data_IF_175609571411
#
_entry.id   IF_175609571411
#
_cell.length_a   1.000
_cell.length_b   1.000
_cell.length_c   1.000
_cell.angle_alpha   90.00
_cell.angle_beta   90.00
_cell.angle_gamma   90.00
#
_symmetry.space_group_name_H-M   'P 1'
#
loop_
_entity.id
_entity.type
_entity.pdbx_description
1 polymer ?
#
# COMPACT_ATOMS: atom_id res chain seq x y z
N UNK A 1 3.14 -8.70 7.57
CA UNK A 1 2.97 -7.72 6.59
C UNK A 1 3.02 -6.12 6.55
N UNK A 2 2.37 -5.83 7.87
CA UNK A 2 2.24 -4.44 8.36
C UNK A 2 3.94 -4.11 9.01
N UNK A 3 3.87 -5.27 9.88
CA UNK A 3 5.79 -4.92 10.51
C UNK A 3 6.32 -5.01 8.88
N UNK A 4 6.53 -5.10 8.19
CA UNK A 4 7.52 -4.75 7.07
C UNK A 4 7.40 -3.99 6.58
N UNK A 5 6.03 -3.50 6.35
CA UNK A 5 5.77 -1.80 6.12
C UNK A 5 6.57 -0.92 7.07
N UNK A 6 6.28 -1.18 8.19
CA UNK A 6 6.94 -0.91 9.03
C UNK A 6 8.40 -0.14 9.28
N UNK A 7 9.03 -1.64 8.99
CA UNK A 7 10.35 -0.98 9.19
C UNK A 7 11.01 -0.80 7.91
N UNK A 8 10.50 -0.57 6.84
CA UNK A 8 10.68 -0.64 5.64
C UNK A 8 10.65 1.18 4.94
N UNK A 9 9.52 1.51 5.47
CA UNK A 9 9.25 3.21 5.02
C UNK A 9 8.76 3.69 5.86
N UNK A 10 8.89 5.36 5.71
CA UNK A 10 8.27 6.36 6.60
C UNK A 10 7.27 6.19 6.62
N UNK A 11 6.35 7.32 7.56
CA UNK A 11 5.39 7.46 7.84
C UNK A 11 4.94 9.20 7.70
N UNK A 12 4.09 9.61 6.83
CA UNK A 12 3.29 10.25 7.12
C UNK A 12 2.01 10.49 7.72
N UNK A 13 1.92 10.88 9.32
CA UNK A 13 0.83 10.72 10.28
C UNK A 13 -0.29 12.18 10.59
N UNK A 14 -1.04 11.50 11.25
CA UNK A 14 -2.39 12.34 11.35
C UNK A 14 -2.03 13.49 12.53
N UNK A 15 -1.78 14.92 11.96
CA UNK A 15 -1.37 15.70 13.53
C UNK A 15 -2.22 15.98 14.45
N UNK A 16 -3.58 15.13 14.61
CA UNK A 16 -4.48 14.88 15.61
C UNK A 16 -4.12 13.72 16.33
N UNK A 17 -3.35 13.25 16.12
CA UNK A 17 -2.75 11.90 17.12
C UNK A 17 -1.37 12.01 18.50
N UNK A 18 -1.32 11.48 19.12
CA UNK A 18 -0.52 11.66 20.36
C UNK A 18 0.95 10.02 19.76
N UNK A 19 1.90 10.63 19.54
CA UNK A 19 3.12 9.75 18.58
C UNK A 19 4.03 9.74 19.80
N UNK A 20 3.97 10.08 21.55
CA UNK A 20 5.37 10.38 21.98
C UNK A 20 5.92 8.74 22.19
N UNK A 21 5.45 7.77 22.53
CA UNK A 21 5.96 6.69 22.17
C UNK A 21 6.92 6.06 20.98
N UNK A 22 6.67 6.45 19.95
CA UNK A 22 7.10 6.70 18.43
C UNK A 22 8.41 7.47 18.37
N UNK A 23 8.00 8.36 19.26
CA UNK A 23 8.98 9.52 18.59
C UNK A 23 10.38 8.80 19.56
N UNK A 24 10.17 8.42 21.14
CA UNK A 24 11.46 7.37 21.75
C UNK A 24 11.47 6.28 20.99
N UNK A 25 10.98 5.61 20.17
CA UNK A 25 11.41 4.16 20.01
C UNK A 25 10.63 4.19 18.42
N UNK A 26 11.12 4.24 17.20
CA UNK A 26 10.62 4.26 16.60
C UNK A 26 10.23 2.54 15.64
N UNK A 27 10.54 1.52 16.69
CA UNK A 27 9.97 0.35 16.01
C UNK A 27 8.35 0.15 16.88
N UNK A 28 8.05 1.26 17.35
CA UNK A 28 6.57 0.93 18.28
C UNK A 28 5.52 1.02 17.63
N UNK A 29 4.81 0.18 17.14
CA UNK A 29 3.78 0.21 16.07
C UNK A 29 2.75 1.94 15.66
N UNK A 30 2.05 1.92 14.50
CA UNK A 30 1.53 3.22 14.33
C UNK A 30 -0.15 2.71 14.28
N UNK A 31 -0.75 3.30 14.96
CA UNK A 31 -2.55 2.87 14.83
C UNK A 31 -2.37 3.33 13.17
N UNK A 32 -3.23 2.32 12.04
CA UNK A 32 -3.18 2.60 10.56
C UNK A 32 -4.06 3.68 10.04
N UNK A 33 -5.15 3.78 10.82
CA UNK A 33 -6.19 5.16 10.61
C UNK A 33 -5.38 6.43 10.73
N UNK A 34 -4.66 6.30 11.18
CA UNK A 34 -3.60 7.48 11.42
C UNK A 34 -2.69 7.87 10.36
N UNK A 35 -2.23 7.05 9.77
CA UNK A 35 -1.21 7.00 8.55
C UNK A 35 -2.38 7.54 7.40
N UNK A 36 -1.52 8.82 7.16
CA UNK A 36 -1.89 9.59 5.89
C UNK A 36 -0.88 9.03 4.66
N UNK A 37 0.20 8.83 4.47
CA UNK A 37 1.11 8.52 3.44
C UNK A 37 2.11 7.83 4.08
N UNK A 38 2.62 6.72 2.84
CA UNK A 38 3.91 6.05 3.20
C UNK A 38 4.90 6.34 2.22
N UNK A 39 5.50 6.87 2.53
CA UNK A 39 7.17 7.45 2.04
C UNK A 39 7.96 6.13 2.26
N UNK A 40 7.90 5.69 0.31
CA UNK A 40 9.08 4.79 -0.19
C UNK A 40 10.46 5.69 -0.37
N UNK A 41 11.32 4.82 -0.17
CA UNK A 41 12.70 5.62 -0.46
C UNK A 41 12.63 5.23 -2.34
N UNK A 42 13.48 6.80 -3.12
CA UNK A 42 13.86 5.99 -4.75
C UNK A 42 15.35 5.83 -4.58
N UNK A 43 15.89 5.39 -3.59
CA UNK A 43 17.17 4.67 -3.73
C UNK A 43 17.24 2.75 -3.13
N UNK A 44 16.73 3.19 -1.83
CA UNK A 44 16.16 1.76 -1.53
C UNK A 44 15.25 1.01 -1.68
N UNK A 45 14.44 1.15 -2.18
CA UNK A 45 12.77 0.74 -2.61
C UNK A 45 12.91 1.24 -3.97
N UNK A 46 13.38 1.26 -4.89
CA UNK A 46 13.01 1.63 -6.41
C UNK A 46 12.65 0.85 -6.69
N UNK A 47 11.23 0.14 -7.01
CA UNK A 47 10.97 -0.99 -7.99
C UNK A 47 9.85 -0.11 -9.33
N UNK A 48 10.15 -1.40 -10.30
CA UNK A 48 9.10 -1.54 -11.14
C UNK A 48 7.90 -1.23 -11.13
N UNK A 49 7.02 -0.80 -11.54
CA UNK A 49 4.99 -1.35 -11.13
C UNK A 49 5.33 -2.79 -11.87
N UNK A 50 4.94 -3.71 -11.13
CA UNK A 50 4.75 -5.48 -11.30
C UNK A 50 3.80 -5.32 -12.33
N UNK A 51 2.56 -4.49 -13.05
CA UNK A 51 2.02 -4.68 -14.21
C UNK A 51 2.45 -4.41 -15.70
N UNK A 52 2.65 -3.57 -15.49
CA UNK A 52 3.55 -2.50 -16.91
C UNK A 52 5.20 -2.50 -17.02
N UNK A 53 5.65 -2.83 -15.90
CA UNK A 53 7.48 -3.11 -16.03
C UNK A 53 7.89 -1.46 -15.89
N UNK A 54 7.27 -0.73 -15.64
CA UNK A 54 7.71 0.82 -16.16
C UNK A 54 7.87 1.35 -14.53
N UNK A 55 8.35 2.34 -14.65
CA UNK A 55 8.20 3.54 -13.25
C UNK A 55 6.98 3.77 -12.83
N UNK A 56 6.49 3.35 -11.39
CA UNK A 56 5.03 3.72 -10.87
C UNK A 56 5.23 5.04 -11.08
N UNK A 57 3.66 5.24 -11.66
CA UNK A 57 3.16 6.36 -12.37
C UNK A 57 1.70 6.66 -10.90
N UNK A 58 1.59 7.54 -10.47
CA UNK A 58 1.01 7.55 -9.30
C UNK A 58 0.97 6.66 -8.58
N UNK A 59 2.27 6.11 -7.69
CA UNK A 59 2.11 4.87 -7.08
C UNK A 59 1.07 4.51 -6.14
N UNK A 60 0.65 3.31 -5.68
CA UNK A 60 -0.53 2.99 -4.69
C UNK A 60 0.05 1.49 -4.35
N UNK A 61 0.05 1.23 -2.86
CA UNK A 61 0.52 0.56 -2.03
C UNK A 61 -0.29 -0.69 -2.09
N UNK A 62 -0.47 -1.44 -2.12
CA UNK A 62 -1.15 -2.88 -1.50
C UNK A 62 -0.75 -2.95 -0.14
N UNK A 63 -1.82 -3.49 0.64
CA UNK A 63 -1.74 -4.18 2.77
C UNK A 63 -0.50 -4.51 2.64
N UNK A 64 0.00 -5.84 1.16
CA UNK A 64 0.97 -5.91 1.75
C UNK A 64 2.34 -5.54 1.55
N UNK A 65 2.03 -4.52 0.93
CA UNK A 65 3.45 -3.23 0.45
C UNK A 65 4.26 -3.49 -1.12
N UNK A 66 3.27 -4.07 -1.53
CA UNK A 66 3.79 -4.10 -3.20
C UNK A 66 3.19 -2.71 -4.23
N UNK A 67 3.79 -2.08 -4.69
CA UNK A 67 3.26 -1.12 -5.08
C UNK A 67 3.59 -0.71 -6.50
N UNK A 68 1.91 -0.43 -7.07
CA UNK A 68 1.54 -0.17 -8.57
C UNK A 68 1.37 1.27 -8.61
N UNK A 69 1.44 0.95 -10.27
CA UNK A 69 0.42 2.36 -10.65
C UNK A 69 -0.62 2.29 -10.33
N UNK A 70 -1.42 3.56 -10.01
CA UNK A 70 -3.00 3.91 -9.94
C UNK A 70 -3.89 3.22 -11.28
N UNK A 71 -3.00 3.52 -12.40
CA UNK A 71 -3.82 2.66 -13.51
C UNK A 71 -3.83 1.48 -13.86
N UNK A 72 -2.59 0.98 -13.63
CA UNK A 72 -2.71 -0.38 -13.73
C UNK A 72 -3.19 -1.28 -12.86
N UNK A 73 -3.48 -0.82 -11.37
CA UNK A 73 -4.09 -1.31 -10.50
C UNK A 73 -5.70 -1.04 -10.35
N UNK A 74 -6.28 0.03 -11.23
CA UNK A 74 -7.46 0.07 -11.45
C UNK A 74 -7.68 -0.89 -12.63
N UNK A 75 -7.16 -1.01 -13.81
CA UNK A 75 -7.47 -1.91 -14.44
C UNK A 75 -7.27 -3.36 -14.48
N UNK A 76 -6.87 -3.59 -13.65
CA UNK A 76 -6.58 -5.12 -12.49
C UNK A 76 -7.76 -5.66 -11.82
N UNK A 77 -8.20 -4.28 -11.07
CA UNK A 77 -9.54 -4.46 -10.39
C UNK A 77 -10.62 -4.49 -11.37
N UNK A 78 -10.45 -4.33 -12.47
CA UNK A 78 -11.60 -4.32 -13.69
C UNK A 78 -11.75 -5.24 -14.38
N UNK A 79 -10.48 -6.48 -14.42
CA UNK A 79 -10.36 -7.62 -15.63
C UNK A 79 -10.98 -8.94 -15.17
N UNK A 80 -11.55 -8.82 -13.83
CA UNK A 80 -12.35 -9.71 -14.10
C UNK A 80 -14.23 -10.13 -13.82
N UNK A 81 -14.34 -10.62 -14.90
CA UNK A 81 -16.14 -10.96 -14.93
C UNK A 81 -16.31 -11.46 -13.49
N UNK A 82 -15.71 -12.44 -13.04
CA UNK A 82 -16.87 -13.54 -11.53
C UNK A 82 -17.16 -12.83 -10.89
N UNK A 83 -16.86 -11.23 -10.54
CA UNK A 83 -17.34 -10.77 -9.03
C UNK A 83 -18.24 -9.66 -8.96
N UNK A 84 -18.97 -9.75 -10.56
CA UNK A 84 -19.46 -8.61 -10.91
C UNK A 84 -20.87 -8.92 -10.74
N UNK A 85 -21.65 -9.91 -10.55
CA UNK A 85 -22.75 -11.03 -10.65
C UNK A 85 -23.53 -10.53 -8.90
N UNK A 86 -23.38 -10.01 -8.07
CA UNK A 86 -24.00 -9.63 -6.78
C UNK A 86 -23.80 -8.69 -5.85
N UNK A 87 -22.86 -8.05 -5.88
CA UNK A 87 -22.63 -6.90 -4.91
C UNK A 87 -22.21 -5.08 -5.36
N UNK A 88 -22.43 -4.80 -5.00
CA UNK A 88 -22.45 -2.98 -5.12
C UNK A 88 -21.55 -2.63 -3.84
N UNK A 89 -21.11 -3.43 -3.34
CA UNK A 89 -19.38 -2.96 -2.82
C UNK A 89 -18.49 -2.99 -2.79
N UNK A 90 -17.64 -2.28 -1.86
CA UNK A 90 -16.30 -2.06 -2.29
C UNK A 90 -15.79 -3.72 -2.48
N UNK A 91 -14.86 -3.52 -4.24
CA UNK A 91 -14.28 -4.58 -4.42
C UNK A 91 -12.79 -4.72 -4.03
N UNK A 92 -12.84 -6.32 -3.64
CA UNK A 92 -11.62 -6.74 -3.24
C UNK A 92 -10.90 -7.44 -3.88
N UNK A 93 -9.49 -7.60 -4.55
CA UNK A 93 -8.65 -8.27 -5.50
C UNK A 93 -7.61 -9.02 -4.24
N UNK A 94 -6.97 -10.24 -4.30
CA UNK A 94 -5.78 -10.73 -3.71
C UNK A 94 -4.54 -9.64 -4.91
N UNK A 95 -3.47 -9.52 -3.71
CA UNK A 95 -2.39 -8.92 -4.99
C UNK A 95 -1.62 -9.89 -5.66
N UNK A 96 -1.42 -9.43 -6.84
CA UNK A 96 -1.21 -10.57 -8.40
C UNK A 96 0.21 -10.90 -7.97
N UNK A 97 0.95 -10.36 -7.02
CA UNK A 97 2.32 -10.80 -7.12
C UNK A 97 2.89 -11.57 -5.44
N UNK A 98 2.31 -11.52 -4.79
CA UNK A 98 1.80 -12.63 -3.53
C UNK A 98 0.80 -13.11 -3.20
N UNK A 99 -0.32 -13.16 -3.70
CA UNK A 99 -1.72 -13.46 -3.56
C UNK A 99 -2.24 -13.17 -2.26
N UNK A 100 -2.07 -12.16 -1.64
CA UNK A 100 -2.49 -11.66 -0.21
C UNK A 100 -3.01 -10.55 -0.21
N UNK A 101 -4.44 -10.76 0.86
CA UNK A 101 -5.55 -9.72 0.71
C UNK A 101 -4.93 -8.29 1.85
#
# INVERSE_FOLDING_TARGET
KARYVHANYRFVVSPEGSYATQAVDADEHLQWGDVLQILASAESQATSCPICLSEPVAPRMAKCGHIFCLPCLIRFMSASDDDAKNNRGARWKKCPICEDS
#
